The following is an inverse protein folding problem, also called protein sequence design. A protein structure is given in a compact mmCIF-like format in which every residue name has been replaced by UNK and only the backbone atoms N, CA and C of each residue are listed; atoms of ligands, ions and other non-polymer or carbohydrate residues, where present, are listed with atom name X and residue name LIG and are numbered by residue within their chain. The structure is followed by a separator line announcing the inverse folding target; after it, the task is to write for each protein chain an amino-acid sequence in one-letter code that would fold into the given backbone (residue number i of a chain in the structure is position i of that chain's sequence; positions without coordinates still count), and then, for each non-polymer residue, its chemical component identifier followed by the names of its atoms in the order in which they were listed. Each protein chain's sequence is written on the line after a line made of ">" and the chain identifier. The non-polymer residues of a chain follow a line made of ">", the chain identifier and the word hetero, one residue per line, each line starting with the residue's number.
data_IF_719758858597
#
_entry.id   IF_719758858597
#
_cell.length_a   1.000
_cell.length_b   1.000
_cell.length_c   1.000
_cell.angle_alpha   90.00
_cell.angle_beta   90.00
_cell.angle_gamma   90.00
#
_symmetry.space_group_name_H-M   'P 1'
#
loop_
_entity.id
_entity.type
_entity.pdbx_description
1 polymer ?
#
# COMPACT_ATOMS: atom_id res chain seq x y z
N UNK A 1 34.76 35.43 -47.22
CA UNK A 1 33.41 35.26 -47.35
C UNK A 1 34.30 34.30 -45.83
N UNK A 2 33.76 34.93 -44.89
CA UNK A 2 33.99 33.92 -43.32
C UNK A 2 32.86 33.22 -43.10
N UNK A 3 32.77 31.95 -42.56
CA UNK A 3 32.06 31.46 -42.11
C UNK A 3 32.43 30.93 -40.66
N UNK A 4 31.65 31.97 -40.56
CA UNK A 4 31.21 31.20 -38.57
C UNK A 4 30.78 30.36 -38.20
N UNK A 5 31.25 29.97 -37.37
CA UNK A 5 31.20 29.00 -36.14
C UNK A 5 30.28 29.58 -35.07
N UNK A 6 29.37 28.49 -35.66
CA UNK A 6 28.35 28.39 -34.43
C UNK A 6 27.86 27.08 -33.60
N UNK A 7 28.37 27.24 -32.18
CA UNK A 7 28.99 25.91 -31.16
C UNK A 7 27.92 25.06 -30.74
N UNK A 8 28.43 24.01 -29.90
CA UNK A 8 28.25 22.98 -29.36
C UNK A 8 26.53 23.27 -28.98
N UNK A 9 25.80 22.65 -29.08
CA UNK A 9 24.45 22.29 -28.27
C UNK A 9 24.23 21.59 -27.45
N UNK A 10 24.10 22.08 -26.27
CA UNK A 10 24.37 21.62 -24.40
C UNK A 10 24.04 20.29 -24.49
N UNK A 11 24.87 19.37 -23.92
CA UNK A 11 23.86 17.83 -23.50
C UNK A 11 23.17 18.67 -22.16
N UNK A 12 22.00 18.22 -22.05
CA UNK A 12 20.97 18.08 -21.00
C UNK A 12 21.25 17.53 -19.90
N UNK A 13 22.56 18.17 -19.19
CA UNK A 13 23.11 17.92 -17.60
C UNK A 13 21.50 17.90 -17.03
N UNK A 14 21.67 16.90 -15.86
CA UNK A 14 20.79 16.03 -15.07
C UNK A 14 19.45 16.50 -15.02
N UNK A 15 18.99 15.24 -15.78
CA UNK A 15 17.58 14.40 -15.98
C UNK A 15 17.28 14.48 -13.99
N UNK A 16 16.97 15.14 -13.07
CA UNK A 16 16.75 14.97 -11.46
C UNK A 16 15.87 14.19 -11.81
N UNK A 17 16.95 13.01 -11.39
CA UNK A 17 15.80 11.70 -10.87
C UNK A 17 15.36 11.92 -9.84
N UNK A 18 14.03 12.73 -10.10
CA UNK A 18 13.08 12.79 -8.90
C UNK A 18 13.03 11.16 -8.54
N UNK A 19 13.01 10.43 -7.14
CA UNK A 19 13.27 9.04 -7.20
C UNK A 19 11.84 9.07 -6.84
N UNK A 20 10.82 8.78 -8.19
CA UNK A 20 9.38 8.98 -7.79
C UNK A 20 9.29 7.71 -7.18
N UNK A 21 9.34 7.31 -5.68
CA UNK A 21 8.96 6.15 -5.20
C UNK A 21 8.17 5.58 -6.19
N UNK A 22 8.12 4.16 -6.28
CA UNK A 22 7.39 3.52 -7.17
C UNK A 22 5.59 3.69 -6.73
N UNK A 23 4.67 3.59 -6.85
CA UNK A 23 3.29 3.84 -6.71
C UNK A 23 3.21 2.39 -5.67
N UNK A 24 2.43 2.67 -4.29
CA UNK A 24 2.17 1.49 -3.91
C UNK A 24 1.38 0.65 -4.81
N UNK A 25 1.47 -0.60 -4.35
CA UNK A 25 0.37 -1.71 -4.80
C UNK A 25 -0.80 -1.82 -3.95
N UNK A 26 -2.34 -1.14 -4.54
CA UNK A 26 -2.78 -0.82 -3.31
C UNK A 26 -4.36 -0.83 -4.20
N UNK A 27 -5.38 -1.22 -3.97
CA UNK A 27 -6.57 -1.28 -4.54
C UNK A 27 -7.61 -1.32 -2.98
N UNK A 28 -9.00 -0.27 -3.71
CA UNK A 28 -9.74 0.41 -2.59
C UNK A 28 -10.91 -0.30 -3.22
N UNK A 29 -12.33 -0.55 -2.31
CA UNK A 29 -12.98 -0.48 -2.79
C UNK A 29 -14.20 1.14 -2.86
N UNK A 30 -14.73 1.35 -4.01
CA UNK A 30 -15.70 1.95 -3.50
C UNK A 30 -16.49 2.49 -2.51
N UNK A 31 -15.97 3.31 -1.48
CA UNK A 31 -16.70 3.91 -0.47
C UNK A 31 -16.56 2.85 0.68
N UNK A 32 -17.66 2.49 1.78
CA UNK A 32 -17.76 1.72 2.52
C UNK A 32 -18.47 0.66 2.25
N UNK A 33 -17.80 -0.19 1.82
CA UNK A 33 -18.18 -1.63 1.37
C UNK A 33 -19.57 -2.46 2.36
N UNK A 34 -19.72 -3.75 2.16
CA UNK A 34 -20.31 -4.54 3.19
C UNK A 34 -19.67 -5.34 3.98
N UNK A 35 -18.40 -5.44 3.66
CA UNK A 35 -17.30 -6.79 4.09
C UNK A 35 -16.68 -5.71 5.15
N UNK A 36 -15.98 -6.46 6.30
CA UNK A 36 -15.10 -6.54 7.41
C UNK A 36 -13.73 -5.74 5.94
N UNK A 37 -13.45 -6.05 5.23
CA UNK A 37 -12.45 -5.82 4.40
C UNK A 37 -12.72 -4.11 3.34
N UNK A 38 -12.02 -3.13 3.32
CA UNK A 38 -12.42 -2.20 2.23
C UNK A 38 -11.45 -1.97 0.92
N UNK A 39 -10.38 -2.82 1.18
CA UNK A 39 -9.38 -3.31 0.17
C UNK A 39 -8.27 -4.02 0.40
N UNK A 40 -7.19 -3.88 0.02
CA UNK A 40 -5.66 -4.40 -0.06
C UNK A 40 -4.72 -3.50 -0.34
N UNK A 41 -3.99 -4.19 0.22
CA UNK A 41 -2.82 -3.18 -0.30
C UNK A 41 -1.30 -4.80 -0.27
N UNK A 42 -0.43 -4.54 -1.46
CA UNK A 42 0.57 -5.59 -1.75
C UNK A 42 1.92 -4.80 -1.45
N UNK A 43 2.39 -4.56 -0.39
CA UNK A 43 3.83 -3.79 0.11
C UNK A 43 5.07 -4.81 -0.18
N UNK A 44 6.16 -4.27 -0.76
CA UNK A 44 6.96 -4.65 -1.68
C UNK A 44 8.20 -5.07 -0.44
N UNK A 45 8.03 -4.80 0.42
CA UNK A 45 9.24 -5.49 1.82
C UNK A 45 8.31 -4.86 2.96
N UNK A 46 8.85 -5.86 4.23
CA UNK A 46 8.26 -5.54 5.33
C UNK A 46 8.47 -4.57 6.24
N UNK A 47 8.80 -3.55 5.76
CA UNK A 47 9.64 -2.52 6.74
C UNK A 47 8.46 -1.33 5.98
N UNK A 48 7.23 -0.99 6.96
CA UNK A 48 6.39 -0.21 7.42
C UNK A 48 6.63 1.27 7.06
N UNK A 49 7.92 1.56 7.56
CA UNK A 49 8.47 2.91 7.44
C UNK A 49 8.93 3.73 6.43
N UNK A 50 9.17 2.41 4.85
CA UNK A 50 9.48 2.48 3.96
C UNK A 50 7.88 2.47 3.05
N UNK A 51 6.92 1.94 3.48
CA UNK A 51 6.01 1.48 2.32
C UNK A 51 5.12 2.38 3.00
N UNK A 52 4.81 2.86 4.23
CA UNK A 52 3.88 3.74 4.75
C UNK A 52 3.48 5.05 3.62
N UNK A 53 4.77 5.64 3.30
CA UNK A 53 4.77 6.76 2.13
C UNK A 53 4.14 6.42 1.00
N UNK A 54 5.13 5.48 0.65
CA UNK A 54 4.08 4.68 -0.65
C UNK A 54 2.70 4.86 -0.87
N UNK A 55 2.08 4.04 0.54
CA UNK A 55 0.86 3.95 0.33
C UNK A 55 -0.12 5.15 0.60
N UNK A 56 0.35 6.27 1.36
CA UNK A 56 -0.58 7.00 1.03
C UNK A 56 -0.46 8.34 0.18
N UNK A 57 0.22 8.13 -0.57
CA UNK A 57 0.66 8.77 -1.49
C UNK A 57 0.08 8.42 -2.85
N UNK A 58 -0.59 7.20 -2.58
CA UNK A 58 -1.35 6.56 -3.68
C UNK A 58 -3.08 6.59 -3.77
N UNK A 59 -3.64 6.78 -2.15
CA UNK A 59 -4.44 6.71 -1.45
C UNK A 59 -5.13 7.95 -2.48
N UNK A 60 -6.09 7.59 -2.73
CA UNK A 60 -7.56 8.34 -3.49
C UNK A 60 -7.37 10.27 -2.12
N UNK A 61 -6.72 11.58 -2.24
CA UNK A 61 -7.14 12.57 -2.24
C UNK A 61 -8.22 13.18 -1.40
N UNK A 62 -9.45 13.14 -2.41
CA UNK A 62 -10.95 13.34 -1.72
C UNK A 62 -11.03 12.21 -0.08
N UNK A 63 -10.14 10.89 -0.34
CA UNK A 63 -10.53 10.60 1.15
C UNK A 63 -9.84 11.70 2.54
N UNK A 64 -9.33 12.77 2.00
CA UNK A 64 -8.51 12.98 2.91
C UNK A 64 -7.40 12.78 3.66
N UNK A 65 -7.20 13.18 5.19
CA UNK A 65 -6.05 12.89 5.52
C UNK A 65 -5.65 11.72 6.81
N UNK A 66 -5.35 10.48 6.52
CA UNK A 66 -4.84 9.20 7.29
C UNK A 66 -4.29 10.20 8.61
N UNK A 67 -4.78 10.15 9.50
CA UNK A 67 -4.26 10.24 10.70
C UNK A 67 -3.61 9.27 11.72
N UNK A 68 -4.00 7.97 11.51
CA UNK A 68 -3.29 7.06 12.56
C UNK A 68 -3.82 5.25 11.36
N UNK A 69 -2.80 5.07 11.93
CA UNK A 69 -2.93 3.70 10.62
C UNK A 69 -2.69 2.88 12.01
N UNK A 70 -3.40 1.73 12.43
CA UNK A 70 -3.02 0.27 12.76
C UNK A 70 -2.66 -0.85 12.21
N UNK A 71 -1.36 -1.61 12.56
CA UNK A 71 -0.47 -2.49 12.15
C UNK A 71 -0.82 -3.51 13.13
N UNK A 72 -1.44 -5.23 12.66
CA UNK A 72 -0.98 -6.19 13.25
C UNK A 72 0.53 -6.45 13.09
N UNK A 73 1.18 -6.65 14.85
CA UNK A 73 2.58 -6.94 15.06
C UNK A 73 3.33 -8.22 13.92
N UNK A 74 1.96 -9.09 14.23
CA UNK A 74 2.72 -10.29 13.55
C UNK A 74 3.13 -10.27 11.96
N UNK A 75 2.50 -9.33 11.02
CA UNK A 75 2.82 -8.72 9.86
C UNK A 75 3.51 -7.65 10.01
N UNK A 76 4.17 -7.14 10.93
CA UNK A 76 5.24 -5.94 11.10
C UNK A 76 5.81 -5.97 12.41
N UNK A 77 6.64 -6.77 12.91
CA UNK A 77 7.76 -7.11 13.61
C UNK A 77 8.04 -5.74 14.04
N UNK A 78 8.74 -4.93 12.95
CA UNK A 78 9.42 -3.59 13.51
C UNK A 78 8.75 -2.54 12.95
N UNK A 79 7.74 -2.10 14.09
CA UNK A 79 6.67 -1.04 13.96
C UNK A 79 7.08 0.69 14.89
N UNK A 80 7.67 1.09 13.72
CA UNK A 80 7.83 2.31 14.85
C UNK A 80 6.65 3.13 15.06
N UNK A 81 6.60 3.66 16.45
CA UNK A 81 5.16 4.55 16.47
C UNK A 81 4.80 5.58 16.19
N UNK A 82 5.90 6.43 15.34
CA UNK A 82 5.36 7.77 14.44
C UNK A 82 6.21 7.36 13.09
N UNK A 83 5.19 7.51 12.19
CA UNK A 83 5.76 8.20 10.82
C UNK A 83 6.02 9.39 10.06
N UNK A 84 6.85 10.20 9.44
CA UNK A 84 6.86 11.34 9.50
C UNK A 84 7.19 11.48 7.70
N UNK A 85 5.98 11.86 7.28
CA UNK A 85 5.89 12.25 6.26
C UNK A 85 5.77 13.66 6.16
N UNK A 86 6.66 14.07 4.44
CA UNK A 86 6.69 15.51 4.25
C UNK A 86 5.64 16.92 4.62
N UNK A 87 5.26 17.26 5.99
CA UNK A 87 4.36 18.04 6.42
C UNK A 87 3.63 17.28 7.06
N UNK A 88 3.62 16.11 7.83
CA UNK A 88 2.74 15.21 8.37
C UNK A 88 3.48 14.78 9.59
N UNK A 89 2.89 14.10 10.40
CA UNK A 89 2.96 12.92 11.02
C UNK A 89 1.75 11.90 11.52
N UNK A 90 2.03 10.56 10.86
CA UNK A 90 1.44 9.45 10.90
C UNK A 90 1.34 8.71 12.39
N UNK A 91 0.15 9.01 13.06
CA UNK A 91 0.72 7.97 14.48
C UNK A 91 0.23 6.51 13.88
N UNK A 92 1.36 5.32 14.22
CA UNK A 92 1.17 3.82 14.12
C UNK A 92 0.84 3.18 15.37
N UNK A 93 -0.07 2.82 15.06
CA UNK A 93 -0.91 1.76 16.78
C UNK A 93 -0.69 0.46 16.09
N UNK A 94 -0.58 -0.52 17.49
CA UNK A 94 -0.17 -1.88 17.26
C UNK A 94 -1.57 -2.17 17.64
N UNK A 95 -2.17 -3.07 16.24
CA UNK A 95 -3.54 -3.62 16.84
C UNK A 95 -3.37 -4.84 18.36
N UNK A 96 -3.98 -4.72 18.61
CA UNK A 96 -4.21 -5.70 20.13
C UNK A 96 -4.17 -7.44 19.46
N UNK A 97 -4.27 -8.00 20.22
CA UNK A 97 -4.08 -9.26 20.13
C UNK A 97 -4.84 -10.65 19.17
N UNK A 98 -5.85 -9.99 19.01
CA UNK A 98 -7.24 -10.45 18.74
C UNK A 98 -7.73 -9.98 17.15
N UNK A 99 -6.63 -8.91 16.73
CA UNK A 99 -6.90 -8.20 15.25
C UNK A 99 -7.09 -9.16 14.05
N UNK A 100 -7.65 -8.72 12.85
CA UNK A 100 -7.11 -9.92 11.96
C UNK A 100 -6.20 -10.04 11.93
N UNK A 101 -5.15 -10.90 11.52
CA UNK A 101 -3.73 -11.02 11.04
C UNK A 101 -3.94 -10.71 9.81
N UNK A 102 -2.83 -9.94 9.30
CA UNK A 102 -2.90 -9.48 8.01
C UNK A 102 -3.55 -8.27 7.49
N UNK A 103 -3.96 -7.58 8.40
CA UNK A 103 -4.97 -6.39 8.19
C UNK A 103 -4.46 -5.29 8.54
N UNK A 104 -4.41 -4.65 7.89
CA UNK A 104 -3.99 -2.76 8.10
C UNK A 104 -4.80 -1.79 7.98
N UNK A 105 -5.43 -1.34 9.09
CA UNK A 105 -6.56 -0.16 9.35
C UNK A 105 -6.14 1.00 9.32
N UNK A 106 -6.43 2.21 8.85
CA UNK A 106 -6.42 3.54 8.36
C UNK A 106 -7.28 4.01 8.45
N UNK A 107 -6.95 4.82 9.53
CA UNK A 107 -8.15 6.35 9.82
C UNK A 107 -8.01 7.45 9.20
N UNK A 108 -9.18 7.68 8.19
CA UNK A 108 -8.87 9.04 8.02
C UNK A 108 -9.70 10.61 8.68
N UNK A 109 -9.73 11.45 8.62
CA UNK A 109 -9.86 12.59 9.02
C UNK A 109 -11.33 12.68 8.75
N UNK A 110 -11.82 12.49 7.74
CA UNK A 110 -12.74 12.81 6.81
C UNK A 110 -13.76 11.49 6.76
N UNK A 111 -13.16 10.59 5.54
CA UNK A 111 -13.71 8.99 5.23
C UNK A 111 -13.88 8.09 6.22
N UNK A 112 -13.57 8.34 7.80
CA UNK A 112 -13.66 7.36 8.72
C UNK A 112 -12.46 6.35 8.79
N UNK A 113 -13.08 5.08 9.07
CA UNK A 113 -12.10 3.88 9.19
C UNK A 113 -12.60 2.85 8.13
N UNK A 114 -11.53 2.79 7.12
CA UNK A 114 -10.93 1.65 6.39
C UNK A 114 -9.96 0.47 6.62
N UNK A 115 -10.50 -0.69 6.80
CA UNK A 115 -9.34 -2.26 6.76
C UNK A 115 -9.24 -2.68 5.56
N UNK A 116 -7.63 -2.82 5.65
CA UNK A 116 -7.15 -3.51 4.43
C UNK A 116 -6.08 -4.53 4.46
N UNK A 117 -6.59 -5.59 3.52
CA UNK A 117 -5.74 -6.74 3.71
C UNK A 117 -3.74 -5.81 3.39
N UNK A 118 -3.65 -6.66 4.19
CA UNK A 118 -1.85 -6.55 3.69
C UNK A 118 -1.27 -8.20 3.28
N UNK A 119 -0.99 -8.43 1.86
CA UNK A 119 -0.77 -8.99 1.40
C UNK A 119 0.88 -9.49 1.92
N UNK A 120 1.53 -10.55 1.99
CA UNK A 120 2.91 -10.67 1.92
C UNK A 120 4.01 -10.31 0.54
N UNK A 121 4.51 -9.65 0.95
CA UNK A 121 5.17 -9.15 0.06
C UNK A 121 5.82 -10.45 -0.89
N UNK A 122 5.91 -11.47 -0.17
CA UNK A 122 6.45 -13.30 -0.81
C UNK A 122 5.32 -13.65 -1.75
N UNK A 123 4.51 -13.15 -1.82
CA UNK A 123 2.88 -13.75 -2.50
C UNK A 123 3.37 -14.07 -3.93
N UNK A 124 2.77 -14.97 -4.38
CA UNK A 124 2.79 -14.79 -6.40
C UNK A 124 1.67 -13.87 -6.69
N UNK A 125 2.50 -13.36 -7.99
CA UNK A 125 1.57 -12.20 -8.47
C UNK A 125 0.46 -12.30 -8.93
N UNK A 126 0.15 -13.81 -9.60
CA UNK A 126 -0.77 -14.04 -9.41
C UNK A 126 -2.32 -14.29 -8.02
N UNK A 127 -1.42 -14.88 -7.20
CA UNK A 127 -2.54 -14.50 -6.08
C UNK A 127 -2.43 -13.10 -5.63
N UNK A 128 -1.45 -12.44 -5.26
CA UNK A 128 -1.75 -10.61 -5.47
C UNK A 128 -2.65 -10.44 -5.85
N UNK A 129 -2.46 -10.74 -6.86
CA UNK A 129 -3.03 -9.67 -8.24
C UNK A 129 -4.98 -10.12 -7.83
N UNK A 130 -5.26 -11.31 -7.68
CA UNK A 130 -6.18 -11.60 -7.33
C UNK A 130 -6.97 -11.22 -6.05
N UNK A 131 -6.20 -11.34 -4.99
CA UNK A 131 -5.90 -10.36 -3.46
C UNK A 131 -6.78 -9.17 -3.83
N UNK A 132 -5.74 -8.37 -4.57
CA UNK A 132 -6.25 -6.78 -4.80
C UNK A 132 -7.49 -7.21 -5.12
N UNK A 133 -8.16 -7.73 -6.47
CA UNK A 133 -9.11 -7.14 -7.24
C UNK A 133 -10.55 -7.83 -6.08
N UNK A 134 -9.99 -9.09 -5.29
CA UNK A 134 -11.30 -9.74 -4.50
C UNK A 134 -11.42 -8.54 -3.08
N UNK A 135 -10.34 -8.08 -2.52
CA UNK A 135 -10.52 -7.66 -1.38
C UNK A 135 -11.07 -6.01 -1.60
N UNK A 136 -10.92 -5.44 -3.14
CA UNK A 136 -11.31 -4.17 -3.55
C UNK A 136 -12.60 -4.16 -3.87
N UNK A 137 -13.21 -5.62 -4.19
CA UNK A 137 -15.03 -5.50 -4.04
C UNK A 137 -16.04 -5.37 -2.94
N UNK A 138 -16.88 -4.68 -3.27
CA UNK A 138 -17.49 -3.66 -2.36
C UNK A 138 -18.90 -5.08 -1.80
N UNK A 139 -19.17 -6.08 -2.58
CA UNK A 139 -19.80 -7.43 -2.09
C UNK A 139 -18.77 -8.23 -1.80
N UNK A 140 -17.35 -8.28 -1.58
CA UNK A 140 -16.24 -8.87 -0.84
C UNK A 140 -17.30 -9.05 0.98
N UNK A 141 -17.22 -10.18 1.40
CA UNK A 141 -17.67 -10.58 2.70
C UNK A 141 -16.69 -11.27 3.20
N UNK A 142 -15.35 -11.82 3.00
CA UNK A 142 -14.30 -12.45 3.23
C UNK A 142 -13.55 -11.89 4.08
N UNK A 143 -12.88 -12.14 5.22
CA UNK A 143 -11.90 -11.38 6.21
C UNK A 143 -10.82 -11.78 5.26
N UNK A 144 -9.92 -11.02 6.14
CA UNK A 144 -8.19 -11.26 5.29
C UNK A 144 -7.95 -12.32 5.39
N UNK A 145 -7.75 -13.15 6.77
CA UNK A 145 -6.71 -14.72 6.87
C UNK A 145 -7.82 -15.49 6.04
N UNK A 146 -9.40 -15.68 5.75
CA UNK A 146 -10.01 -16.38 4.93
C UNK A 146 -9.61 -16.28 3.05
N UNK A 147 -9.07 -15.27 2.69
CA UNK A 147 -8.69 -14.72 1.21
C UNK A 147 -7.38 -14.91 1.36
N UNK A 148 -6.31 -14.95 2.27
CA UNK A 148 -5.12 -15.33 1.91
C UNK A 148 -4.96 -17.06 1.72
N UNK A 149 -5.98 -17.59 2.94
CA UNK A 149 -6.09 -19.46 2.95
C UNK A 149 -6.46 -19.83 1.68
N UNK A 150 -7.78 -18.99 1.19
CA UNK A 150 -7.87 -19.18 -0.10
C UNK A 150 -6.83 -19.07 -1.70
N UNK A 151 -6.16 -17.88 -1.51
CA UNK A 151 -4.88 -17.93 -2.00
C UNK A 151 -4.12 -18.84 -2.12
N UNK A 152 -3.61 -19.32 -0.84
CA UNK A 152 -2.78 -20.30 -0.41
C UNK A 152 -3.07 -21.64 -1.15
N UNK A 153 -4.71 -21.91 -1.19
CA UNK A 153 -4.91 -23.48 -1.66
C UNK A 153 -4.87 -23.19 -3.32
N UNK A 154 -5.39 -22.06 -3.91
CA UNK A 154 -5.30 -21.87 -5.03
C UNK A 154 -3.96 -21.86 -6.08
N UNK A 155 -2.90 -20.81 -5.57
CA UNK A 155 -1.92 -20.47 -5.85
C UNK A 155 -0.94 -21.05 -5.72
N UNK A 156 -0.47 -22.23 -4.95
CA UNK A 156 0.33 -22.88 -4.51
C UNK A 156 0.80 -23.96 -5.75
N UNK A 157 -0.50 -24.11 -6.34
CA UNK A 157 0.29 -25.11 -7.73
C UNK A 157 1.42 -24.75 -8.59
N UNK A 158 1.72 -23.68 -8.77
CA UNK A 158 2.82 -22.91 -9.33
C UNK A 158 3.99 -22.94 -8.89
N UNK A 159 4.48 -23.14 -7.67
CA UNK A 159 5.84 -23.28 -6.91
C UNK A 159 6.78 -23.99 -7.02
N UNK A 160 6.59 -24.74 -8.45
CA UNK A 160 7.43 -25.35 -8.75
C UNK A 160 8.31 -25.16 -10.52
#
# INVERSE_FOLDING_TARGET
>A
MDVTGTPSEGVPSDGTRTYRMPAARVALAPGVGHGPLHGAWWPRCDVLELELPALLGSLDPDLGIVARVTVDTVAWPDVPQKVTLPGRVIEVVLSAVDAEVHAIALDWDTAGHRELLVIPPGESRAAATWLLATAADPANTLTAAHMLALAEAGFEGGRR
#
